data_IF_530985768069
#
_entry.id   IF_530985768069
#
_cell.length_a   1.000
_cell.length_b   1.000
_cell.length_c   1.000
_cell.angle_alpha   90.00
_cell.angle_beta   90.00
_cell.angle_gamma   90.00
#
_symmetry.space_group_name_H-M   'P 1'
#
loop_
_entity.id
_entity.type
_entity.pdbx_description
1 polymer ?
#
# COMPACT_ATOMS: atom_id res chain seq x y z
N UNK A 1 -13.02 -47.52 -76.13
CA UNK A 1 -12.14 -47.09 -75.71
C UNK A 1 -12.46 -45.56 -74.29
N UNK A 2 -12.61 -45.79 -73.07
CA UNK A 2 -13.65 -45.69 -72.10
C UNK A 2 -12.57 -44.42 -71.35
N UNK A 3 -12.28 -43.33 -71.47
CA UNK A 3 -11.59 -42.37 -70.52
C UNK A 3 -12.31 -41.89 -69.18
N UNK A 4 -11.06 -42.62 -67.89
CA UNK A 4 -11.66 -41.79 -66.80
C UNK A 4 -11.38 -40.94 -66.43
N UNK A 5 -12.57 -40.29 -65.90
CA UNK A 5 -12.24 -38.78 -65.58
C UNK A 5 -11.98 -39.15 -63.70
N UNK A 6 -10.99 -38.75 -63.45
CA UNK A 6 -10.66 -38.58 -62.04
C UNK A 6 -11.01 -37.16 -61.44
N UNK A 7 -11.60 -37.20 -60.31
CA UNK A 7 -11.88 -35.82 -60.02
C UNK A 7 -11.25 -35.80 -58.38
N UNK A 8 -10.13 -34.65 -58.36
CA UNK A 8 -9.27 -34.23 -57.07
C UNK A 8 -10.29 -33.33 -56.21
N UNK A 9 -11.24 -33.90 -54.78
CA UNK A 9 -11.62 -33.11 -54.09
C UNK A 9 -10.14 -32.33 -53.24
N UNK A 10 -10.13 -31.50 -53.60
CA UNK A 10 -9.59 -29.70 -52.85
C UNK A 10 -10.13 -30.09 -51.45
N UNK A 11 -9.06 -30.63 -50.04
CA UNK A 11 -9.94 -30.46 -49.12
C UNK A 11 -9.55 -29.02 -48.09
N UNK A 12 -10.15 -28.00 -48.08
CA UNK A 12 -9.54 -27.14 -47.16
C UNK A 12 -9.74 -27.27 -46.03
N UNK A 13 -8.57 -27.77 -45.21
CA UNK A 13 -8.55 -27.47 -43.95
C UNK A 13 -8.23 -26.03 -43.55
N UNK A 14 -8.96 -25.66 -42.87
CA UNK A 14 -9.15 -24.54 -42.17
C UNK A 14 -8.66 -24.58 -40.91
N UNK A 15 -7.09 -24.02 -40.64
CA UNK A 15 -6.16 -24.07 -39.61
C UNK A 15 -7.21 -23.16 -38.58
N UNK A 16 -8.32 -23.23 -37.35
CA UNK A 16 -8.40 -22.61 -36.79
C UNK A 16 -7.30 -22.41 -35.70
N UNK A 17 -6.87 -21.02 -35.83
CA UNK A 17 -6.06 -20.58 -34.66
C UNK A 17 -6.20 -20.48 -33.43
N UNK A 18 -6.19 -20.79 -32.39
CA UNK A 18 -6.97 -20.50 -30.86
C UNK A 18 -6.49 -19.20 -31.06
N UNK A 19 -7.80 -18.66 -31.10
CA UNK A 19 -7.51 -17.01 -29.86
C UNK A 19 -7.13 -17.53 -28.74
N UNK A 20 -5.89 -16.42 -28.02
CA UNK A 20 -5.29 -16.40 -27.20
C UNK A 20 -6.33 -16.01 -26.28
N UNK A 21 -7.03 -16.80 -25.06
CA UNK A 21 -7.81 -16.63 -23.88
C UNK A 21 -6.89 -15.36 -23.28
N UNK A 22 -7.04 -14.30 -23.05
CA UNK A 22 -6.11 -13.14 -22.59
C UNK A 22 -7.10 -13.42 -20.82
N UNK A 23 -6.77 -14.66 -20.53
CA UNK A 23 -7.22 -14.92 -18.84
C UNK A 23 -6.17 -14.14 -18.13
N UNK A 24 -5.48 -12.86 -18.50
CA UNK A 24 -4.98 -11.95 -17.69
C UNK A 24 -6.03 -11.17 -16.37
N UNK A 25 -6.27 -12.57 -15.76
CA UNK A 25 -7.27 -11.85 -14.62
C UNK A 25 -6.58 -11.07 -13.59
N UNK A 26 -6.31 -9.70 -13.89
CA UNK A 26 -6.04 -8.53 -13.13
C UNK A 26 -5.68 -9.17 -11.89
N UNK A 27 -4.42 -9.07 -11.76
CA UNK A 27 -3.98 -9.74 -10.15
C UNK A 27 -4.21 -9.35 -8.83
N UNK A 28 -5.24 -8.13 -9.12
CA UNK A 28 -6.42 -7.74 -8.11
C UNK A 28 -7.34 -7.79 -8.53
N UNK A 29 -8.71 -8.78 -8.27
CA UNK A 29 -10.05 -8.94 -8.59
C UNK A 29 -10.63 -8.17 -7.94
N UNK A 30 -11.54 -6.66 -8.20
CA UNK A 30 -12.11 -5.74 -7.97
C UNK A 30 -13.19 -6.82 -6.77
N UNK A 31 -13.77 -6.67 -5.88
CA UNK A 31 -14.18 -6.81 -4.84
C UNK A 31 -15.60 -7.73 -5.70
N UNK A 32 -16.37 -8.73 -5.22
CA UNK A 32 -17.62 -9.39 -6.48
C UNK A 32 -18.30 -8.26 -5.22
N UNK A 33 -19.44 -7.54 -6.34
CA UNK A 33 -20.48 -7.13 -6.23
C UNK A 33 -20.53 -5.73 -5.32
N UNK A 34 -19.81 -4.65 -6.28
CA UNK A 34 -19.91 -3.53 -6.04
C UNK A 34 -21.20 -2.33 -6.54
N UNK A 35 -22.40 -3.35 -6.61
CA UNK A 35 -23.63 -2.91 -7.47
C UNK A 35 -24.31 -2.44 -6.45
N UNK A 36 -24.21 -3.21 -4.73
CA UNK A 36 -24.72 -2.75 -4.08
C UNK A 36 -23.42 -2.59 -2.95
N UNK A 37 -23.52 -0.98 -2.74
CA UNK A 37 -22.70 -0.64 -2.16
C UNK A 37 -22.28 -1.07 -0.61
N UNK A 38 -21.08 -1.71 -0.08
CA UNK A 38 -20.61 -1.88 1.15
C UNK A 38 -20.62 -0.92 1.78
N UNK A 39 -21.31 -0.25 2.30
CA UNK A 39 -21.34 0.89 3.80
C UNK A 39 -19.66 1.03 4.35
N UNK A 40 -18.69 1.40 3.73
CA UNK A 40 -17.25 1.44 4.61
C UNK A 40 -17.47 2.63 5.33
N UNK A 41 -18.26 3.36 5.34
CA UNK A 41 -18.00 5.02 6.05
C UNK A 41 -18.89 4.24 7.73
N UNK A 42 -19.03 3.18 8.07
CA UNK A 42 -19.31 3.52 9.40
C UNK A 42 -18.54 3.67 10.73
N UNK A 43 -18.12 4.46 11.47
CA UNK A 43 -17.33 5.04 12.13
C UNK A 43 -16.34 6.04 11.72
N UNK A 44 -16.39 6.54 10.24
CA UNK A 44 -15.70 7.15 9.66
C UNK A 44 -15.91 8.61 9.95
N UNK A 45 -14.28 9.28 10.34
CA UNK A 45 -14.38 10.59 11.04
C UNK A 45 -14.08 11.64 9.46
N UNK A 46 -14.70 12.82 9.40
CA UNK A 46 -15.26 13.58 8.57
C UNK A 46 -13.84 13.39 7.30
N UNK A 47 -12.56 13.68 7.91
CA UNK A 47 -10.79 13.58 7.15
C UNK A 47 -10.18 12.15 6.39
N UNK A 48 -11.23 11.20 6.72
CA UNK A 48 -10.40 9.83 6.53
C UNK A 48 -10.46 9.24 5.51
N UNK A 49 -10.59 9.92 4.28
CA UNK A 49 -10.89 9.95 2.99
C UNK A 49 -9.85 9.85 2.09
N UNK A 50 -8.77 11.14 2.78
CA UNK A 50 -7.36 10.99 2.04
C UNK A 50 -6.50 10.30 2.45
N UNK A 51 -5.13 10.66 1.71
CA UNK A 51 -3.90 9.99 1.86
C UNK A 51 -3.26 10.88 3.32
N UNK A 52 -2.76 10.29 4.11
CA UNK A 52 -2.14 10.86 4.43
C UNK A 52 -0.52 10.80 4.60
N UNK A 53 0.54 11.45 4.75
CA UNK A 53 1.96 11.61 4.27
C UNK A 53 2.75 12.19 5.81
N UNK A 54 3.75 11.51 6.07
CA UNK A 54 4.91 12.21 6.93
C UNK A 54 6.23 12.18 6.44
N UNK A 55 6.52 13.56 6.25
CA UNK A 55 8.05 13.64 6.06
C UNK A 55 8.76 13.42 6.70
N UNK A 56 10.33 13.11 6.63
CA UNK A 56 11.56 12.93 7.43
C UNK A 56 11.92 14.15 8.60
N UNK A 57 11.33 14.99 8.01
CA UNK A 57 11.59 16.26 8.63
C UNK A 57 9.96 16.45 9.96
N UNK A 58 9.88 15.60 9.91
CA UNK A 58 8.59 14.95 10.92
C UNK A 58 6.94 16.34 10.42
N UNK A 59 6.86 16.40 9.40
CA UNK A 59 5.85 17.47 9.00
C UNK A 59 4.74 16.07 8.94
N UNK A 60 3.05 16.40 8.88
CA UNK A 60 2.17 15.68 8.29
C UNK A 60 1.26 16.34 7.44
N UNK A 61 1.52 15.66 6.16
CA UNK A 61 0.73 16.11 5.29
C UNK A 61 -0.79 15.41 4.68
N UNK A 62 -1.66 15.93 4.05
CA UNK A 62 -2.99 15.05 3.04
C UNK A 62 -2.37 15.26 2.06
N UNK A 63 -2.25 14.42 1.31
CA UNK A 63 -2.34 14.23 -0.08
C UNK A 63 -4.12 14.03 -0.99
N UNK A 64 -4.11 14.59 -1.33
CA UNK A 64 -5.37 14.23 -2.26
C UNK A 64 -5.01 13.46 -3.73
N UNK A 65 -5.07 12.40 -4.06
CA UNK A 65 -4.69 11.31 -5.25
C UNK A 65 -5.51 12.41 -6.41
N UNK A 66 -6.71 12.58 -6.35
CA UNK A 66 -7.19 12.99 -7.42
C UNK A 66 -6.76 14.43 -8.48
N UNK A 67 -5.80 15.44 -7.28
CA UNK A 67 -5.68 16.37 -7.59
C UNK A 67 -3.88 16.65 -7.70
N UNK A 68 -3.29 15.36 -6.93
CA UNK A 68 -1.91 15.27 -7.14
C UNK A 68 -1.81 15.98 -6.15
N UNK A 69 -1.87 16.97 -5.44
CA UNK A 69 -2.05 17.77 -3.99
C UNK A 69 -1.41 17.52 -2.67
N UNK A 70 -0.05 18.39 -2.33
CA UNK A 70 -0.11 17.69 -0.79
C UNK A 70 -0.46 19.10 0.13
N UNK A 71 -1.28 19.05 1.00
CA UNK A 71 -1.37 20.11 1.76
C UNK A 71 -1.12 20.08 3.21
N UNK A 72 -0.11 20.67 3.81
CA UNK A 72 0.56 20.61 5.27
C UNK A 72 -0.68 20.62 6.42
N UNK A 73 -0.42 20.25 7.40
CA UNK A 73 -1.48 19.38 8.47
C UNK A 73 -0.49 20.37 9.41
N UNK A 74 0.80 19.81 9.85
CA UNK A 74 1.68 20.33 11.06
C UNK A 74 2.59 19.48 11.09
N UNK A 75 3.56 20.26 12.22
CA UNK A 75 5.30 19.58 12.34
C UNK A 75 4.42 18.52 13.63
N UNK A 76 4.66 17.40 13.84
CA UNK A 76 4.72 16.00 14.40
C UNK A 76 5.68 16.24 15.63
N UNK A 77 5.44 16.90 16.77
CA UNK A 77 6.59 17.43 17.55
C UNK A 77 6.37 16.69 18.51
N UNK A 78 6.06 15.21 18.85
CA UNK A 78 5.99 14.74 19.59
C UNK A 78 7.68 14.68 20.57
N UNK A 79 7.17 14.36 21.97
CA UNK A 79 8.41 14.38 23.12
C UNK A 79 8.70 13.03 22.73
N UNK A 80 10.20 12.71 22.43
CA UNK A 80 10.62 11.21 22.03
C UNK A 80 12.27 11.16 21.63
N UNK A 81 12.69 12.45 22.40
CA UNK A 81 14.19 12.56 22.47
C UNK A 81 14.97 12.45 21.50
N UNK A 82 14.25 12.96 20.15
CA UNK A 82 15.25 13.41 19.11
C UNK A 82 14.81 12.56 17.99
N UNK A 83 14.28 11.05 18.54
CA UNK A 83 14.45 10.09 17.13
C UNK A 83 13.45 10.41 16.60
N UNK A 84 13.76 10.20 14.99
CA UNK A 84 12.79 10.13 13.71
C UNK A 84 11.94 9.44 13.54
N UNK A 85 11.01 10.01 12.68
CA UNK A 85 9.91 9.22 12.34
C UNK A 85 10.37 8.52 10.99
N UNK A 86 9.89 6.80 11.25
CA UNK A 86 9.93 5.61 10.38
C UNK A 86 8.76 5.46 9.58
N UNK A 87 7.70 5.63 9.86
CA UNK A 87 6.52 4.99 9.22
C UNK A 87 5.41 5.43 9.71
N UNK A 88 4.08 5.35 8.77
CA UNK A 88 2.87 5.60 9.97
C UNK A 88 1.73 4.92 9.27
N UNK A 89 0.45 4.66 9.77
CA UNK A 89 -0.74 4.64 9.01
C UNK A 89 -2.39 5.44 9.81
N UNK A 90 -3.09 5.31 9.45
CA UNK A 90 -4.53 6.41 10.16
C UNK A 90 -5.52 5.12 10.18
N UNK A 91 -6.06 5.73 11.32
CA UNK A 91 -7.24 4.49 12.06
C UNK A 91 -8.32 5.23 11.41
N UNK A 92 -9.77 4.37 11.20
CA UNK A 92 -11.08 4.99 11.06
C UNK A 92 -11.43 6.58 12.20
N UNK A 93 -10.94 6.76 13.18
CA UNK A 93 -10.87 7.48 13.91
C UNK A 93 -10.43 8.79 13.27
N UNK A 94 -9.44 9.10 12.37
CA UNK A 94 -8.85 9.86 11.95
C UNK A 94 -7.75 10.08 12.51
N UNK A 95 -7.10 9.08 13.97
CA UNK A 95 -5.61 9.62 14.09
C UNK A 95 -4.96 8.60 13.43
N UNK A 96 -3.68 9.26 12.81
CA UNK A 96 -2.32 8.44 12.83
C UNK A 96 -1.49 8.07 13.48
N UNK A 97 -0.77 7.06 13.42
CA UNK A 97 -0.01 6.46 14.22
C UNK A 97 1.75 6.41 13.58
N UNK A 98 2.22 6.99 14.19
CA UNK A 98 3.41 7.23 13.69
C UNK A 98 4.60 6.69 14.60
N UNK A 99 5.27 5.54 14.26
CA UNK A 99 6.53 4.69 14.49
C UNK A 99 7.92 5.65 14.22
N UNK A 100 8.55 5.68 15.45
CA UNK A 100 9.74 5.90 15.08
C UNK A 100 10.68 5.12 15.57
N UNK A 101 12.14 5.83 15.17
CA UNK A 101 13.37 4.38 14.78
C UNK A 101 13.93 4.20 16.58
N UNK A 102 12.96 4.81 17.60
CA UNK A 102 13.24 3.89 18.64
C UNK A 102 12.65 3.42 19.36
N UNK A 103 11.57 2.68 18.52
CA UNK A 103 10.40 1.80 18.48
C UNK A 103 9.23 2.08 19.09
N UNK A 104 8.80 3.63 19.13
CA UNK A 104 7.85 3.86 20.32
C UNK A 104 6.99 4.41 19.18
N UNK A 105 5.60 4.21 19.32
CA UNK A 105 4.61 4.42 18.46
C UNK A 105 3.50 5.59 19.68
N UNK A 106 3.30 6.40 18.35
CA UNK A 106 2.79 7.75 18.67
C UNK A 106 1.02 7.95 18.41
N UNK A 107 0.21 8.29 18.71
CA UNK A 107 -1.16 8.73 18.06
C UNK A 107 -0.66 10.78 17.85
N UNK A 108 -1.06 10.52 16.37
CA UNK A 108 -1.09 11.94 15.91
C UNK A 108 -2.02 12.45 15.76
N UNK A 109 -2.71 13.98 15.99
CA UNK A 109 -4.04 14.53 15.51
C UNK A 109 -3.90 14.87 13.77
N UNK A 110 -4.67 14.23 12.71
CA UNK A 110 -4.70 14.17 11.59
C UNK A 110 -5.56 15.86 11.72
N UNK A 111 -6.18 16.30 12.39
CA UNK A 111 -6.67 17.99 12.11
C UNK A 111 -5.52 18.73 12.51
N UNK A 112 -4.61 18.87 13.63
CA UNK A 112 -3.57 20.07 14.03
C UNK A 112 -2.04 19.42 14.47
N UNK A 113 -1.82 18.07 14.06
CA UNK A 113 -0.28 17.24 13.82
C UNK A 113 -0.27 16.76 15.78
N UNK A 114 -0.92 17.39 16.81
CA UNK A 114 -0.55 17.07 18.00
C UNK A 114 -0.57 15.65 18.04
N UNK A 115 0.22 15.11 19.24
CA UNK A 115 0.61 13.63 19.45
C UNK A 115 0.73 13.54 21.25
N UNK A 116 0.10 12.48 21.25
CA UNK A 116 0.24 11.35 22.59
C UNK A 116 1.32 10.22 22.50
N UNK A 117 1.78 9.82 23.72
CA UNK A 117 2.73 8.50 23.34
C UNK A 117 1.41 7.58 23.62
N UNK A 118 1.46 5.84 23.08
CA UNK A 118 1.03 5.23 23.16
C UNK A 118 1.40 4.06 24.53
N UNK A 119 0.92 3.02 24.74
CA UNK A 119 1.83 2.17 25.28
C UNK A 119 2.56 1.16 24.66
N UNK A 120 3.08 1.22 23.73
CA UNK A 120 3.42 0.11 22.65
C UNK A 120 5.12 0.41 23.04
N UNK A 121 5.53 -1.13 23.43
CA UNK A 121 6.44 -1.09 23.65
C UNK A 121 7.45 -1.66 22.39
N UNK A 122 8.63 -1.20 21.53
CA UNK A 122 9.27 -1.64 21.19
C UNK A 122 10.36 -3.15 20.74
N UNK A 123 10.52 -3.72 19.68
CA UNK A 123 11.29 -4.59 19.83
C UNK A 123 10.46 -5.92 20.16
N UNK A 124 8.80 -6.11 20.25
CA UNK A 124 8.14 -6.93 20.52
C UNK A 124 8.34 -8.40 19.58
N UNK A 125 8.49 -9.44 19.58
CA UNK A 125 8.89 -10.73 18.93
C UNK A 125 9.99 -10.31 17.58
N UNK A 126 11.12 -9.13 18.09
CA UNK A 126 12.51 -8.90 17.22
C UNK A 126 11.56 -8.21 16.22
N UNK A 127 10.11 -7.52 16.16
CA UNK A 127 10.08 -6.02 15.20
C UNK A 127 10.27 -4.68 15.53
N UNK A 128 11.27 -4.10 15.34
CA UNK A 128 12.36 -3.19 15.84
C UNK A 128 11.41 -1.95 14.92
N UNK A 129 11.71 -2.34 13.90
CA UNK A 129 11.05 -1.31 12.70
C UNK A 129 10.44 -1.78 11.68
N UNK A 130 9.22 -1.51 11.26
CA UNK A 130 8.09 -2.10 9.92
C UNK A 130 6.93 -0.94 10.06
N UNK A 131 6.53 -1.39 8.41
CA UNK A 131 5.56 -0.81 8.10
C UNK A 131 4.11 -1.28 8.66
N UNK A 132 3.19 -0.01 8.30
CA UNK A 132 2.21 -0.33 9.21
C UNK A 132 1.02 -0.09 8.40
N UNK A 133 -0.19 -1.29 8.46
CA UNK A 133 -1.73 -0.29 8.04
C UNK A 133 -2.58 -0.82 8.88
N UNK A 134 -3.72 -0.37 8.91
CA UNK A 134 -5.02 -0.75 9.49
C UNK A 134 -5.87 -1.54 8.43
N UNK A 135 -6.39 -2.43 8.50
CA UNK A 135 -7.15 -3.74 7.61
C UNK A 135 -8.70 -3.43 8.02
N UNK A 136 -9.97 -3.05 7.39
CA UNK A 136 -11.13 -3.80 7.96
C UNK A 136 -10.95 -5.52 8.04
N UNK A 137 -11.70 -6.19 9.22
CA UNK A 137 -11.45 -7.46 9.47
C UNK A 137 -12.36 -8.01 8.62
N UNK A 138 -13.37 -7.39 8.43
CA UNK A 138 -14.38 -7.77 7.18
C UNK A 138 -15.46 -6.52 6.97
N UNK A 139 -15.70 -6.69 5.25
CA UNK A 139 -16.32 -5.77 4.57
C UNK A 139 -16.74 -4.47 5.34
N UNK A 140 -16.37 -3.25 5.75
CA UNK A 140 -17.18 -2.34 6.63
C UNK A 140 -16.83 -2.57 8.08
N UNK A 141 -16.30 -3.66 8.46
CA UNK A 141 -16.36 -4.35 9.94
C UNK A 141 -15.61 -3.60 10.87
N UNK A 142 -15.01 -3.64 12.03
CA UNK A 142 -13.71 -3.68 12.95
C UNK A 142 -12.61 -3.82 11.96
N UNK A 143 -11.83 -2.80 12.71
CA UNK A 143 -10.35 -2.78 11.93
C UNK A 143 -9.26 -3.39 12.80
N UNK A 144 -8.29 -3.82 11.99
CA UNK A 144 -7.13 -4.30 13.50
C UNK A 144 -5.65 -3.67 12.25
N UNK A 145 -5.16 -3.29 13.17
CA UNK A 145 -3.44 -2.79 12.94
C UNK A 145 -2.48 -4.08 12.44
N UNK A 146 -1.64 -4.27 11.37
CA UNK A 146 -1.13 -5.24 11.29
C UNK A 146 0.63 -4.30 10.71
N UNK A 147 1.52 -5.11 11.02
CA UNK A 147 3.25 -4.65 11.10
C UNK A 147 3.75 -5.52 9.92
N UNK A 148 4.39 -4.88 9.24
CA UNK A 148 5.25 -5.74 8.06
C UNK A 148 6.62 -5.33 9.00
N UNK A 149 7.57 -6.38 9.12
CA UNK A 149 8.73 -6.14 10.09
C UNK A 149 9.80 -5.71 8.42
N UNK A 150 10.49 -4.61 8.97
CA UNK A 150 11.96 -4.43 8.24
C UNK A 150 12.80 -5.38 7.76
N UNK A 151 13.20 -6.24 8.88
CA UNK A 151 14.40 -7.23 8.45
C UNK A 151 13.79 -8.43 8.23
N UNK A 152 12.30 -7.99 7.23
CA UNK A 152 11.87 -9.51 6.30
C UNK A 152 11.43 -10.69 7.16
N UNK A 153 11.10 -10.43 8.68
CA UNK A 153 10.54 -11.41 8.97
C UNK A 153 9.19 -11.67 8.90
N UNK A 154 8.32 -10.74 8.12
CA UNK A 154 7.29 -11.14 8.06
C UNK A 154 6.10 -10.48 8.30
N UNK A 155 4.95 -10.48 8.50
CA UNK A 155 3.75 -10.11 9.14
C UNK A 155 3.38 -10.23 10.82
N UNK A 156 2.96 -9.53 11.62
CA UNK A 156 2.07 -9.13 12.47
C UNK A 156 0.92 -8.55 12.53
N UNK A 157 0.52 -8.61 13.86
CA UNK A 157 -1.22 -7.91 14.10
C UNK A 157 -0.63 -7.19 15.53
N UNK A 158 -0.62 -5.89 15.89
CA UNK A 158 -0.52 -5.35 16.86
C UNK A 158 -2.16 -5.18 17.32
N UNK A 159 -2.48 -5.18 18.84
CA UNK A 159 -3.58 -5.08 19.51
C UNK A 159 -3.72 -3.63 19.50
N UNK A 160 -4.36 -2.36 19.21
CA UNK A 160 -4.78 -0.97 19.61
C UNK A 160 -4.76 -1.03 20.35
N UNK A 161 -5.53 -1.86 21.74
CA UNK A 161 -5.60 -1.23 23.03
C UNK A 161 -4.58 -1.66 24.05
N UNK A 162 -4.35 -3.17 23.69
CA UNK A 162 -3.41 -3.64 24.39
C UNK A 162 -1.61 -3.62 24.26
N UNK A 163 -1.82 -2.79 22.69
CA UNK A 163 -0.54 -2.93 22.17
C UNK A 163 0.62 -4.25 22.24
N UNK A 164 -0.31 -5.94 21.99
CA UNK A 164 -0.05 -6.16 22.27
C UNK A 164 0.61 -7.03 20.80
N UNK A 165 1.79 -7.51 20.47
CA UNK A 165 2.09 -7.77 19.29
C UNK A 165 2.26 -9.52 18.92
N UNK A 166 1.43 -9.67 17.95
CA UNK A 166 1.42 -11.32 17.60
C UNK A 166 1.73 -11.77 16.50
N UNK A 167 2.62 -12.53 16.14
CA UNK A 167 3.64 -12.75 14.74
C UNK A 167 2.54 -13.89 14.55
N UNK A 168 2.31 -13.72 12.93
CA UNK A 168 1.22 -13.93 12.08
C UNK A 168 2.01 -15.09 10.95
N UNK A 169 3.33 -14.85 10.72
CA UNK A 169 3.94 -15.86 9.66
C UNK A 169 4.49 -14.75 8.85
N UNK A 170 5.83 -15.64 7.90
CA UNK A 170 6.62 -15.06 6.89
C UNK A 170 5.78 -14.50 5.85
N UNK A 171 6.21 -13.67 4.66
CA UNK A 171 5.79 -13.94 3.37
C UNK A 171 6.37 -14.98 2.65
N UNK A 172 5.95 -15.26 1.62
CA UNK A 172 6.52 -15.81 0.55
C UNK A 172 6.41 -16.05 -1.00
N UNK A 173 6.77 -17.09 -1.52
CA UNK A 173 7.01 -16.90 -3.06
C UNK A 173 8.19 -15.48 -3.28
N UNK A 174 7.60 -14.80 -4.12
CA UNK A 174 8.73 -13.58 -5.05
C UNK A 174 9.00 -12.73 -3.80
N UNK A 175 8.49 -12.58 -2.62
CA UNK A 175 8.65 -11.70 -1.35
C UNK A 175 8.77 -12.49 -0.34
N UNK A 176 9.12 -13.57 -0.45
CA UNK A 176 9.84 -14.13 0.62
C UNK A 176 11.27 -13.47 1.89
N UNK A 177 11.38 -12.97 2.78
CA UNK A 177 12.07 -12.39 3.70
C UNK A 177 12.70 -11.18 3.10
N UNK A 178 11.31 -10.13 2.70
CA UNK A 178 11.58 -9.04 2.12
C UNK A 178 10.55 -8.19 3.02
N UNK A 179 11.41 -6.84 3.23
CA UNK A 179 10.10 -6.04 3.83
C UNK A 179 9.26 -4.97 3.33
N UNK A 180 7.99 -4.71 3.84
CA UNK A 180 6.70 -4.14 2.88
C UNK A 180 6.25 -3.00 3.69
N UNK A 181 6.24 -1.77 2.97
CA UNK A 181 4.86 -0.82 3.47
C UNK A 181 3.57 -1.53 3.27
N UNK A 182 2.83 -1.12 4.15
CA UNK A 182 1.73 -1.89 3.92
C UNK A 182 0.47 -0.80 3.81
N UNK A 183 -0.45 -1.17 3.36
CA UNK A 183 -2.15 -0.58 3.19
C UNK A 183 -2.64 -1.43 3.16
N UNK A 184 -4.33 -1.16 4.33
CA UNK A 184 -5.26 -2.03 4.09
C UNK A 184 -6.56 -0.85 3.57
N UNK A 185 -7.52 -1.88 3.34
CA UNK A 185 -8.69 -1.41 2.54
C UNK A 185 -10.22 -1.74 3.77
N UNK A 186 -11.04 -1.12 3.13
CA UNK A 186 -12.57 -0.97 3.95
C UNK A 186 -13.53 -2.23 3.72
N UNK A 187 -13.22 -2.96 2.98
CA UNK A 187 -13.31 -4.00 2.13
C UNK A 187 -12.53 -5.70 3.00
N UNK A 188 -11.62 -4.97 3.61
CA UNK A 188 -10.57 -6.24 4.29
C UNK A 188 -9.77 -6.70 3.94
N UNK A 189 -9.06 -6.24 2.71
CA UNK A 189 -8.02 -6.48 2.49
C UNK A 189 -6.49 -5.80 2.47
N UNK A 190 -5.34 -6.60 2.54
CA UNK A 190 -4.19 -5.91 3.07
C UNK A 190 -3.22 -5.88 1.97
N UNK A 191 -2.60 -5.27 1.92
CA UNK A 191 -1.76 -4.94 0.56
C UNK A 191 -0.36 -4.37 0.96
N UNK A 192 0.95 -4.99 0.36
CA UNK A 192 2.19 -4.56 0.99
C UNK A 192 3.11 -3.69 -0.70
N UNK A 193 3.87 -3.19 -0.18
CA UNK A 193 5.02 -3.02 -1.07
C UNK A 193 6.19 -3.18 -0.64
N UNK A 194 6.97 -4.35 -1.62
CA UNK A 194 7.51 -5.03 -1.14
C UNK A 194 9.40 -4.50 -1.70
N UNK A 195 10.41 -4.95 -1.20
CA UNK A 195 11.48 -4.15 -1.16
C UNK A 195 12.05 -5.10 -2.18
N UNK A 196 11.47 -5.70 -3.14
CA UNK A 196 12.49 -6.46 -4.08
C UNK A 196 12.79 -5.45 -5.39
N UNK A 197 13.44 -6.28 -6.39
CA UNK A 197 13.93 -5.21 -7.88
C UNK A 197 13.84 -6.39 -8.96
N UNK A 198 12.68 -5.28 -9.73
CA UNK A 198 12.36 -4.42 -9.22
C UNK A 198 11.13 -4.84 -8.14
N UNK A 199 10.79 -3.56 -7.61
CA UNK A 199 9.65 -3.68 -6.63
C UNK A 199 8.35 -4.19 -6.84
N UNK A 200 7.58 -4.99 -5.82
CA UNK A 200 6.82 -5.45 -5.80
C UNK A 200 4.84 -4.81 -5.44
N UNK A 201 3.85 -5.21 -5.53
CA UNK A 201 2.86 -4.97 -4.85
C UNK A 201 2.43 -6.38 -4.60
N UNK A 202 1.82 -7.00 -3.72
CA UNK A 202 0.70 -8.16 -3.47
C UNK A 202 -0.05 -7.77 -2.29
N UNK A 203 -0.86 -9.20 -2.62
CA UNK A 203 -1.99 -8.93 -1.66
C UNK A 203 -1.66 -9.87 -0.42
N UNK A 204 -1.81 -9.57 0.73
CA UNK A 204 -1.12 -10.49 2.12
C UNK A 204 -2.11 -11.19 2.66
N UNK A 205 -2.53 -12.65 2.87
CA UNK A 205 -3.32 -13.15 3.70
C UNK A 205 -3.13 -12.32 5.21
N UNK A 206 -4.12 -12.25 5.35
CA UNK A 206 -3.96 -11.30 7.20
C UNK A 206 -3.74 -12.35 8.29
N UNK A 207 -3.73 -13.37 7.75
CA UNK A 207 -3.93 -15.00 8.86
C UNK A 207 -2.88 -15.28 8.90
N UNK A 208 -1.82 -15.46 7.90
CA UNK A 208 -0.52 -16.06 7.75
C UNK A 208 0.52 -15.30 7.40
N UNK A 209 0.48 -14.54 6.62
CA UNK A 209 1.60 -13.60 5.70
C UNK A 209 1.36 -14.34 4.32
N UNK A 210 0.84 -15.15 4.08
CA UNK A 210 0.86 -15.48 2.65
C UNK A 210 0.34 -15.12 1.67
N UNK A 211 0.98 -14.90 0.47
CA UNK A 211 1.25 -13.68 -0.70
C UNK A 211 0.86 -14.33 -2.02
N UNK A 212 -0.21 -15.22 -2.30
CA UNK A 212 -0.41 -15.79 -3.66
C UNK A 212 -0.02 -15.27 -4.68
N UNK A 213 0.13 -13.94 -4.78
CA UNK A 213 0.21 -13.28 -6.11
C UNK A 213 0.48 -12.07 -5.86
N UNK A 214 1.72 -11.52 -6.54
CA UNK A 214 2.61 -10.04 -6.93
C UNK A 214 2.65 -9.91 -8.14
N UNK A 215 2.23 -8.29 -8.18
CA UNK A 215 3.08 -7.42 -9.49
C UNK A 215 4.63 -7.25 -9.56
N UNK A 216 4.74 -7.47 -10.31
CA UNK A 216 6.45 -6.72 -10.69
C UNK A 216 6.07 -5.04 -11.20
N UNK A 217 6.38 -4.12 -10.58
CA UNK A 217 6.09 -3.21 -10.94
C UNK A 217 7.98 -2.25 -11.68
N UNK A 218 7.89 -3.12 -13.33
CA UNK A 218 8.85 -2.61 -14.01
C UNK A 218 9.60 -1.20 -13.83
N UNK A 219 10.64 -0.66 -13.64
CA UNK A 219 11.08 0.78 -13.57
C UNK A 219 10.97 1.40 -11.82
N UNK A 220 10.24 0.74 -11.03
CA UNK A 220 10.04 0.96 -9.67
C UNK A 220 11.25 0.45 -8.61
N UNK A 221 11.61 1.22 -7.96
CA UNK A 221 12.40 0.88 -6.48
C UNK A 221 12.07 1.52 -5.53
N UNK A 222 12.17 1.11 -4.68
CA UNK A 222 11.64 1.46 -3.12
C UNK A 222 12.96 3.08 -2.71
N UNK A 223 13.98 2.93 -3.15
CA UNK A 223 15.07 3.41 -2.57
C UNK A 223 15.32 3.36 -1.11
N UNK A 224 15.76 4.15 -0.95
CA UNK A 224 16.33 4.15 0.62
C UNK A 224 14.80 5.16 1.74
N UNK A 225 13.79 5.87 0.88
CA UNK A 225 12.65 6.18 1.67
C UNK A 225 11.58 5.78 0.57
N UNK A 226 10.72 4.74 0.97
CA UNK A 226 9.31 4.95 0.37
C UNK A 226 8.42 4.43 1.16
N UNK A 227 7.06 4.97 0.87
CA UNK A 227 5.65 4.52 1.80
C UNK A 227 4.77 4.20 0.73
N UNK A 228 3.48 3.74 0.86
CA UNK A 228 2.21 2.94 0.28
C UNK A 228 1.22 3.61 0.83
N UNK A 229 0.04 3.64 -0.41
CA UNK A 229 -1.14 3.78 0.03
C UNK A 229 -2.05 3.56 -0.74
N UNK A 230 -3.26 3.03 -0.57
CA UNK A 230 -4.37 2.35 -1.44
C UNK A 230 -5.35 3.62 -1.86
N UNK A 231 -5.68 4.04 -2.51
CA UNK A 231 -7.18 4.79 -2.83
C UNK A 231 -7.95 4.78 -4.18
N UNK A 232 -9.15 4.76 -3.89
CA UNK A 232 -9.90 4.58 -5.24
C UNK A 232 -9.51 3.60 -6.27
N UNK A 233 -8.82 2.38 -5.73
CA UNK A 233 -8.77 1.48 -6.58
C UNK A 233 -7.20 1.32 -7.39
N UNK A 234 -6.22 2.50 -6.67
CA UNK A 234 -5.29 2.41 -7.46
C UNK A 234 -4.71 2.22 -6.29
N UNK A 235 -3.05 2.12 -6.25
CA UNK A 235 -2.08 2.30 -5.65
C UNK A 235 -0.86 3.23 -5.41
N UNK A 236 -0.74 4.05 -4.49
CA UNK A 236 -0.05 5.03 -4.88
C UNK A 236 1.27 4.96 -3.68
N UNK A 237 2.62 4.95 -4.69
CA UNK A 237 4.05 4.73 -4.41
C UNK A 237 4.52 5.70 -4.47
N UNK A 238 5.12 6.36 -2.84
CA UNK A 238 5.58 7.21 -2.54
C UNK A 238 7.51 7.08 -2.42
N UNK A 239 8.44 7.21 -3.65
CA UNK A 239 9.90 6.73 -3.64
C UNK A 239 10.78 7.80 -3.58
N UNK A 240 12.04 7.68 -2.52
CA UNK A 240 12.76 8.58 -2.42
C UNK A 240 14.02 8.34 -2.29
N UNK A 241 15.19 8.39 -3.08
CA UNK A 241 16.58 7.95 -3.59
C UNK A 241 17.52 8.98 -2.94
N UNK A 242 18.00 9.40 -1.56
CA UNK A 242 19.08 9.77 -1.17
C UNK A 242 20.60 9.78 -1.53
N UNK A 243 20.41 8.50 -2.46
CA UNK A 243 21.54 8.49 -3.15
C UNK A 243 23.13 7.98 -2.56
N UNK A 244 23.30 7.48 -1.26
CA UNK A 244 24.39 7.29 -0.33
C UNK A 244 25.54 8.41 -0.28
N UNK A 245 25.38 9.63 -0.80
CA UNK A 245 25.57 10.96 -0.56
C UNK A 245 24.70 11.79 -0.29
N UNK A 246 25.66 13.10 -0.01
CA UNK A 246 24.85 14.51 0.38
C UNK A 246 23.60 14.85 -0.49
N UNK A 247 22.27 15.13 0.06
CA UNK A 247 21.19 15.16 -0.32
C UNK A 247 21.37 16.29 -2.01
N UNK A 248 20.64 15.41 -2.91
CA UNK A 248 21.31 16.36 -4.25
C UNK A 248 20.57 17.08 -3.93
N UNK A 249 20.43 18.55 -4.48
CA UNK A 249 20.08 19.87 -4.21
C UNK A 249 18.41 19.54 -5.06
N UNK A 250 17.58 19.28 -4.40
CA UNK A 250 16.05 19.33 -5.35
C UNK A 250 15.69 18.14 -5.79
N UNK A 251 16.55 16.79 -4.92
CA UNK A 251 15.96 15.47 -5.33
C UNK A 251 14.80 15.54 -3.82
N UNK A 252 13.95 14.84 -4.25
CA UNK A 252 12.50 14.40 -2.73
C UNK A 252 11.78 13.12 -3.54
N UNK A 253 10.81 12.95 -2.84
CA UNK A 253 9.99 11.62 -2.86
C UNK A 253 9.06 12.34 -4.33
N UNK A 254 9.39 11.18 -5.15
CA UNK A 254 8.35 10.76 -6.46
C UNK A 254 6.87 9.98 -5.86
N UNK A 255 5.92 10.49 -6.41
CA UNK A 255 4.15 9.72 -6.51
C UNK A 255 3.91 9.29 -7.74
N UNK A 256 4.24 7.81 -7.51
CA UNK A 256 4.09 7.03 -8.69
C UNK A 256 2.74 6.29 -8.19
N UNK A 257 1.43 6.51 -8.86
CA UNK A 257 0.43 5.67 -9.64
C UNK A 257 0.15 4.32 -10.28
N UNK A 258 0.10 3.56 -9.39
CA UNK A 258 0.11 1.77 -10.25
C UNK A 258 -1.72 1.76 -10.23
N UNK A 259 -1.71 1.28 -11.27
CA UNK A 259 -3.45 0.71 -11.43
C UNK A 259 -3.45 -0.71 -11.88
N UNK A 260 -3.71 -1.33 -10.65
CA UNK A 260 -4.17 -2.93 -11.08
C UNK A 260 -4.81 -3.37 -12.26
N UNK A 261 -6.06 -2.37 -12.56
CA UNK A 261 -6.73 -2.86 -13.74
C UNK A 261 -6.20 -3.47 -14.81
N UNK A 262 -4.62 -2.11 -15.49
CA UNK A 262 -4.95 -2.56 -16.36
C UNK A 262 -2.93 -2.40 -16.48
N UNK A 263 -2.80 -2.62 -14.86
CA UNK A 263 -1.02 -2.60 -14.87
C UNK A 263 -0.06 -1.25 -15.19
N UNK A 264 -1.01 -0.24 -15.49
CA UNK A 264 0.10 1.03 -15.66
C UNK A 264 0.48 1.83 -14.97
N UNK A 265 1.60 2.49 -14.95
CA UNK A 265 2.62 3.30 -13.94
C UNK A 265 2.13 4.59 -14.53
N UNK A 266 1.89 5.56 -13.80
CA UNK A 266 1.88 6.82 -13.94
C UNK A 266 2.99 7.57 -13.09
N UNK A 267 3.52 8.43 -13.53
CA UNK A 267 4.29 9.40 -12.23
C UNK A 267 3.24 10.84 -12.49
N UNK A 268 2.69 10.84 -10.59
CA UNK A 268 1.41 12.12 -10.53
C UNK A 268 2.60 12.92 -10.04
N UNK A 269 3.26 12.71 -9.39
CA UNK A 269 4.56 13.86 -8.42
C UNK A 269 5.83 13.77 -9.20
N UNK A 270 6.18 14.57 -9.53
CA UNK A 270 7.86 13.98 -9.87
C UNK A 270 8.33 14.56 -8.69
N UNK A 271 8.34 15.65 -7.82
CA UNK A 271 9.30 16.08 -7.08
C UNK A 271 8.22 16.59 -5.63
N UNK A 272 7.80 16.16 -4.49
CA UNK A 272 7.15 16.44 -3.60
C UNK A 272 7.40 17.86 -2.74
N UNK A 273 8.94 17.87 -2.93
CA UNK A 273 9.39 18.95 -2.21
C UNK A 273 10.23 18.46 -0.72
N UNK A 274 9.82 17.20 -0.32
CA UNK A 274 10.32 16.53 0.68
C UNK A 274 10.65 15.11 0.21
N UNK A 275 11.13 14.27 1.66
CA UNK A 275 11.14 12.90 1.33
C UNK A 275 10.25 12.05 1.94
N UNK A 276 9.03 11.37 1.80
CA UNK A 276 7.84 11.00 2.27
C UNK A 276 8.99 9.92 3.26
N UNK A 277 8.79 9.10 4.00
CA UNK A 277 9.09 7.75 4.86
C UNK A 277 7.99 7.02 5.44
N UNK A 278 6.98 8.08 5.98
CA UNK A 278 5.24 6.93 6.09
C UNK A 278 4.16 7.41 4.69
N UNK A 279 3.08 6.64 4.62
CA UNK A 279 2.03 6.79 4.35
C UNK A 279 0.68 5.85 4.87
N UNK A 280 -0.14 6.37 5.24
CA UNK A 280 -1.45 6.08 5.63
C UNK A 280 -2.53 6.26 4.67
N UNK A 281 -3.27 5.56 5.05
CA UNK A 281 -5.11 5.47 5.01
C UNK A 281 -5.90 5.02 5.99
N UNK A 282 -7.08 5.39 5.79
CA UNK A 282 -8.05 4.18 6.72
C UNK A 282 -8.55 3.73 5.92
N UNK A 283 -9.12 2.41 6.84
CA UNK A 283 -9.83 1.99 6.44
C UNK A 283 -11.62 2.75 5.56
N UNK A 284 -11.52 3.83 5.74
CA UNK A 284 -12.43 4.80 5.17
C UNK A 284 -12.40 5.29 3.45
N UNK A 285 -11.12 5.09 3.47
CA UNK A 285 -10.82 5.76 1.96
C UNK A 285 -11.43 5.18 0.57
N UNK A 286 -11.54 5.19 -0.44
CA UNK A 286 -12.84 4.67 -1.25
C UNK A 286 -11.51 3.62 -2.09
N UNK A 287 -12.68 2.80 -1.76
CA UNK A 287 -12.17 1.61 -2.29
C UNK A 287 -12.39 1.60 -3.98
N UNK A 288 -13.03 2.53 -4.66
CA UNK A 288 -13.41 2.52 -6.49
C UNK A 288 -13.09 3.77 -6.62
N UNK A 289 -12.81 4.34 -7.62
CA UNK A 289 -12.27 5.49 -8.16
C UNK A 289 -13.96 6.05 -8.25
N UNK A 290 -13.57 7.31 -7.15
CA UNK A 290 -14.96 8.53 -6.76
C UNK A 290 -15.06 8.42 -8.84
N UNK A 291 -16.49 8.79 -9.02
CA UNK A 291 -16.73 9.16 -10.13
C UNK A 291 -16.46 11.07 -10.37
N UNK A 292 -15.96 11.35 -11.38
CA UNK A 292 -15.97 12.85 -11.36
C UNK A 292 -16.81 13.39 -11.47
N UNK A 293 -17.44 14.58 -10.67
CA UNK A 293 -18.32 15.39 -10.34
C UNK A 293 -18.39 16.27 -11.69
#
# INVERSE_FOLDING_TARGET
>A
MRALRLASFLALFACSSPTPSSDDGGIFKPPPGTDGGVKTDVGCAADTKLVYVISRDSYLYKFDPPSAVFTAVGRVDCFNGGSQVFSMTVDRGGTAWVLYLDGGIYKVSTKDATCSLTGFNGGQKGFDQFGMAFSSDTPGGPESLYASDLAGKGLARIDPKSYALTYLGPYDGAVSGRAAALTGTGDGRLFGFFTTTPARVGEIDKKNGHVATSASLTGINTGTDWAFAFWGADFYLFTGDQGGGLPQSGSTSTVTRYRPADGSLTTVVKNAGFYVVGAGVSTCAPIVSPTPN
#
